data_IF_119628250690
#
_entry.id   IF_119628250690
#
_cell.length_a   1.000
_cell.length_b   1.000
_cell.length_c   1.000
_cell.angle_alpha   90.00
_cell.angle_beta   90.00
_cell.angle_gamma   90.00
#
_symmetry.space_group_name_H-M   'P 1'
#
loop_
_entity.id
_entity.type
_entity.pdbx_description
1 polymer ?
#
# COMPACT_ATOMS: atom_id res chain seq x y z
N UNK A 1 2.71 7.82 3.04
CA UNK A 1 3.60 8.85 2.86
C UNK A 1 3.68 9.22 1.10
N UNK A 2 4.20 10.73 0.99
CA UNK A 2 4.27 11.21 -0.48
C UNK A 2 4.97 10.12 -1.40
N UNK A 3 5.08 10.40 -2.45
CA UNK A 3 5.54 9.61 -3.79
C UNK A 3 7.33 9.54 -3.55
N UNK A 4 7.43 10.98 -3.26
CA UNK A 4 9.21 11.01 -2.96
C UNK A 4 10.07 10.73 -1.87
N UNK A 5 9.09 10.96 -0.63
CA UNK A 5 9.34 10.17 1.02
C UNK A 5 9.22 8.61 0.53
N UNK A 6 8.54 8.20 -0.12
CA UNK A 6 8.41 6.88 -0.70
C UNK A 6 9.72 6.03 -1.03
N UNK A 7 9.94 6.55 -2.18
CA UNK A 7 11.47 6.85 -2.95
C UNK A 7 12.86 6.72 -2.28
N UNK A 8 12.96 7.95 -0.82
CA UNK A 8 13.70 8.28 -0.70
C UNK A 8 14.00 6.91 1.22
N UNK A 9 13.02 6.53 1.55
CA UNK A 9 12.77 5.51 2.36
C UNK A 9 13.45 4.36 1.82
N UNK A 10 12.86 3.86 0.33
CA UNK A 10 12.90 2.59 0.05
C UNK A 10 14.89 2.91 -0.14
N UNK A 11 15.42 4.07 -0.89
CA UNK A 11 16.87 4.18 -0.85
C UNK A 11 17.59 3.88 0.23
N UNK A 12 16.82 4.95 1.47
CA UNK A 12 17.62 4.55 2.60
C UNK A 12 18.02 3.45 3.29
N UNK A 13 16.82 2.42 2.65
CA UNK A 13 16.99 0.68 2.94
C UNK A 13 17.87 -0.26 2.55
N UNK A 14 18.25 0.57 1.27
CA UNK A 14 19.33 0.13 0.13
C UNK A 14 18.71 -1.01 -0.95
N UNK A 15 17.28 -0.57 -1.39
CA UNK A 15 16.04 -0.88 -1.96
C UNK A 15 16.84 -0.15 -3.57
N UNK A 16 16.80 -0.77 -4.75
CA UNK A 16 16.87 -0.30 -5.64
C UNK A 16 15.83 0.22 -6.78
N UNK A 17 15.33 1.46 -6.80
CA UNK A 17 14.01 1.86 -7.06
C UNK A 17 14.08 2.68 -8.73
N UNK A 18 15.26 1.98 -9.26
CA UNK A 18 15.08 2.21 -10.95
C UNK A 18 13.85 1.55 -11.73
N UNK A 19 13.16 2.65 -11.98
CA UNK A 19 12.27 2.12 -12.84
C UNK A 19 10.68 2.00 -11.94
N UNK A 20 10.85 2.47 -10.41
CA UNK A 20 9.50 2.74 -9.98
C UNK A 20 8.50 3.62 -10.65
N UNK A 21 8.57 4.70 -11.28
CA UNK A 21 7.88 5.32 -11.91
C UNK A 21 7.35 4.49 -12.84
N UNK A 22 7.37 3.34 -13.34
CA UNK A 22 6.97 3.05 -14.09
C UNK A 22 5.74 1.68 -13.90
N UNK A 23 6.26 1.21 -12.96
CA UNK A 23 5.53 -0.06 -11.71
C UNK A 23 4.16 0.73 -10.64
N UNK A 24 4.71 1.82 -10.43
CA UNK A 24 3.12 2.93 -10.01
C UNK A 24 3.46 3.92 -10.28
N UNK A 25 2.64 4.77 -11.19
CA UNK A 25 1.89 5.74 -12.05
C UNK A 25 0.82 6.33 -10.56
N UNK A 26 1.62 7.63 -10.44
CA UNK A 26 0.50 8.20 -9.32
C UNK A 26 -0.87 8.56 -10.41
N UNK A 27 -2.17 9.24 -9.65
CA UNK A 27 -3.22 9.55 -10.06
C UNK A 27 -2.61 10.90 -10.70
N UNK A 28 -3.02 10.90 -11.99
CA UNK A 28 -3.13 12.72 -12.95
C UNK A 28 -3.97 13.61 -12.02
N UNK A 29 -5.12 13.29 -11.40
CA UNK A 29 -5.68 14.48 -10.63
C UNK A 29 -4.70 14.88 -9.48
N UNK A 30 -4.90 16.29 -10.09
CA UNK A 30 -4.57 17.53 -9.20
C UNK A 30 -4.82 17.67 -7.80
N UNK A 31 -6.08 17.21 -7.78
CA UNK A 31 -7.24 17.15 -6.06
C UNK A 31 -6.70 16.21 -5.69
N UNK A 32 -6.18 15.47 -5.23
CA UNK A 32 -6.17 14.39 -4.81
C UNK A 32 -4.47 13.96 -3.79
N UNK A 33 -4.92 14.56 -2.97
CA UNK A 33 -3.44 14.15 -1.97
C UNK A 33 -3.45 12.51 -1.82
N UNK A 34 -2.48 11.65 -2.18
CA UNK A 34 -2.49 10.36 -1.76
C UNK A 34 -1.03 10.14 -1.76
N UNK A 35 -1.37 9.11 -0.76
CA UNK A 35 0.07 8.69 0.38
C UNK A 35 0.03 7.19 0.00
N UNK A 36 1.38 6.55 -0.09
CA UNK A 36 1.49 5.12 -0.27
C UNK A 36 1.73 4.59 1.52
N UNK A 37 1.48 3.53 2.04
CA UNK A 37 1.80 3.05 2.97
C UNK A 37 2.55 1.38 2.63
N UNK A 38 3.84 1.48 3.34
CA UNK A 38 4.52 0.00 3.15
C UNK A 38 5.09 -0.76 4.16
N UNK A 39 4.29 -1.64 4.06
CA UNK A 39 4.71 -2.87 5.71
C UNK A 39 5.58 -4.13 4.96
N UNK A 40 6.26 -4.94 5.92
CA UNK A 40 7.25 -6.23 5.49
C UNK A 40 6.38 -6.98 6.37
N UNK A 41 6.45 -8.32 5.56
CA UNK A 41 5.71 -9.59 6.64
C UNK A 41 6.99 -9.97 6.46
N UNK A 42 7.83 -10.82 7.76
CA UNK A 42 8.61 -12.09 7.83
C UNK A 42 7.64 -12.97 8.46
N UNK A 43 8.98 -13.97 7.58
CA UNK A 43 8.33 -15.57 8.46
C UNK A 43 10.06 -16.62 8.23
N UNK A 44 9.46 -17.05 9.38
CA UNK A 44 10.93 -17.98 9.78
C UNK A 44 10.56 -19.41 8.87
N UNK A 45 11.01 -20.06 8.74
CA UNK A 45 11.19 -21.73 8.16
C UNK A 45 11.83 -22.33 7.28
N UNK A 46 11.80 -23.00 6.49
CA UNK A 46 12.59 -23.90 5.60
C UNK A 46 12.31 -24.70 4.45
N UNK A 47 12.38 -24.72 3.44
CA UNK A 47 12.18 -25.49 2.40
C UNK A 47 12.04 -27.35 2.30
N UNK A 48 11.35 -28.13 2.17
CA UNK A 48 11.52 -29.38 2.88
C UNK A 48 11.12 -30.15 1.62
N UNK A 49 11.81 -30.78 0.68
CA UNK A 49 11.30 -31.38 -0.37
C UNK A 49 10.66 -30.57 -1.53
N UNK A 50 11.10 -29.29 -1.86
CA UNK A 50 9.93 -28.20 -2.62
C UNK A 50 8.95 -27.22 -1.93
N UNK A 51 9.19 -27.68 -0.82
CA UNK A 51 7.57 -27.39 0.01
C UNK A 51 7.92 -26.08 0.97
N UNK A 52 7.75 -25.13 0.56
CA UNK A 52 8.17 -24.30 1.85
C UNK A 52 7.37 -24.22 3.35
N UNK A 53 7.93 -24.44 4.05
CA UNK A 53 7.34 -24.70 5.21
C UNK A 53 7.76 -23.26 5.84
N UNK A 54 7.37 -22.20 5.47
CA UNK A 54 7.70 -20.95 6.67
C UNK A 54 6.16 -20.58 7.03
N UNK A 55 6.28 -19.63 8.21
CA UNK A 55 5.17 -19.35 8.77
C UNK A 55 5.66 -18.21 9.78
N UNK A 56 4.30 -17.17 10.39
CA UNK A 56 5.24 -16.30 11.05
C UNK A 56 4.99 -16.66 12.20
N UNK A 57 4.02 -17.69 12.75
CA UNK A 57 4.26 -18.36 14.32
C UNK A 57 5.58 -18.84 14.62
N UNK A 58 6.26 -19.87 13.01
CA UNK A 58 8.21 -19.85 13.93
C UNK A 58 8.95 -18.70 14.27
N UNK A 59 8.38 -17.70 14.42
CA UNK A 59 9.34 -16.05 14.40
C UNK A 59 9.85 -16.56 16.45
N UNK A 60 11.05 -16.49 16.37
CA UNK A 60 11.13 -16.22 17.93
C UNK A 60 11.16 -15.00 18.32
N UNK A 61 10.38 -15.25 19.75
CA UNK A 61 10.05 -14.07 19.99
C UNK A 61 11.65 -13.13 20.46
N UNK A 62 11.50 -12.06 20.81
CA UNK A 62 13.11 -11.18 20.87
C UNK A 62 13.81 -11.02 20.19
N UNK A 63 14.09 -11.90 19.10
CA UNK A 63 15.31 -12.21 18.62
C UNK A 63 14.65 -11.90 16.99
N UNK A 64 13.53 -12.22 16.33
CA UNK A 64 13.04 -12.23 15.78
C UNK A 64 12.41 -10.81 15.32
N UNK A 65 12.49 -9.52 13.99
CA UNK A 65 11.05 -9.00 13.73
C UNK A 65 10.09 -9.30 14.30
N UNK A 66 9.00 -8.55 14.63
CA UNK A 66 7.70 -9.06 14.15
C UNK A 66 7.22 -9.63 13.12
N UNK A 67 5.89 -10.38 12.94
CA UNK A 67 5.36 -11.07 11.55
C UNK A 67 5.01 -9.42 10.44
N UNK A 68 4.58 -8.18 11.54
CA UNK A 68 4.59 -7.26 10.36
C UNK A 68 5.25 -6.09 10.82
N UNK A 69 6.04 -5.56 10.35
CA UNK A 69 6.87 -4.59 10.27
C UNK A 69 6.79 -3.09 9.44
N UNK A 70 6.77 -1.73 10.10
CA UNK A 70 7.90 -0.82 8.81
C UNK A 70 8.83 -0.77 8.60
N UNK A 71 9.45 0.11 7.61
CA UNK A 71 10.76 -0.37 7.15
C UNK A 71 12.02 0.11 8.14
N UNK A 72 11.45 0.68 9.50
CA UNK A 72 11.93 1.87 10.38
C UNK A 72 12.39 0.52 11.17
N UNK A 73 11.73 -0.77 11.07
CA UNK A 73 11.30 -1.92 12.02
C UNK A 73 10.78 -1.43 13.38
N UNK A 74 9.94 -0.83 12.77
CA UNK A 74 8.37 -0.88 14.39
C UNK A 74 7.62 -2.12 13.82
N UNK A 75 7.02 -2.10 14.88
CA UNK A 75 5.65 -3.63 14.82
C UNK A 75 4.60 -2.36 13.76
N UNK A 76 3.84 -3.67 13.13
CA UNK A 76 2.73 -2.81 12.68
C UNK A 76 2.15 -4.04 13.50
N UNK A 77 0.47 -3.21 14.27
CA UNK A 77 -0.28 -4.00 15.10
C UNK A 77 -1.89 -4.60 13.70
N UNK A 78 -1.66 -5.61 13.58
CA UNK A 78 -2.71 -6.22 12.40
C UNK A 78 -4.07 -6.79 13.53
N UNK A 79 -5.31 -6.51 13.48
CA UNK A 79 -6.07 -7.18 13.86
C UNK A 79 -6.29 -8.92 13.39
N UNK A 80 -6.52 -10.04 13.90
CA UNK A 80 -6.54 -11.07 13.57
C UNK A 80 -4.89 -11.47 12.74
N UNK A 81 -4.11 -10.63 12.29
CA UNK A 81 -2.68 -10.93 12.10
C UNK A 81 -3.15 -10.88 10.52
N UNK A 82 -3.90 -9.73 10.00
CA UNK A 82 -4.21 -10.36 8.31
C UNK A 82 -4.26 -8.74 7.75
N UNK A 83 -3.44 -8.79 7.06
CA UNK A 83 -2.77 -7.21 6.20
C UNK A 83 -3.68 -6.51 5.71
N UNK A 84 -4.74 -7.15 5.48
CA UNK A 84 -6.57 -6.43 5.24
C UNK A 84 -6.90 -5.85 6.41
N UNK A 85 -6.45 -5.84 7.70
CA UNK A 85 -6.91 -5.50 8.76
C UNK A 85 -6.23 -3.81 8.86
N UNK A 86 -5.21 -3.68 7.97
CA UNK A 86 -4.05 -2.51 8.58
C UNK A 86 -5.30 -1.33 8.10
N UNK A 87 -5.06 -0.06 9.25
CA UNK A 87 -5.72 0.50 9.80
C UNK A 87 -5.50 1.92 8.86
N UNK A 88 -6.70 2.65 8.62
CA UNK A 88 -6.00 4.02 8.07
C UNK A 88 -5.48 5.03 9.23
N UNK A 89 -5.17 6.20 8.97
CA UNK A 89 -4.60 7.06 10.50
C UNK A 89 -5.76 7.54 10.68
N UNK A 90 -6.25 8.20 9.98
CA UNK A 90 -7.86 9.10 10.47
C UNK A 90 -8.97 8.66 9.34
N UNK A 91 -10.18 9.67 9.66
CA UNK A 91 -11.21 8.88 8.53
C UNK A 91 -11.16 10.27 7.43
N UNK A 92 -10.17 10.85 7.70
CA UNK A 92 -10.35 11.84 6.24
C UNK A 92 -9.42 10.98 5.05
N UNK A 93 -8.56 9.84 5.25
CA UNK A 93 -8.32 8.97 4.10
C UNK A 93 -9.21 7.78 3.83
N UNK A 94 -9.29 7.37 2.73
CA UNK A 94 -9.91 6.85 1.96
C UNK A 94 -8.83 5.70 0.99
N UNK A 95 -8.65 4.23 0.76
CA UNK A 95 -8.48 3.78 -0.08
C UNK A 95 -8.64 3.53 -1.12
N UNK A 96 -7.07 3.75 -1.95
CA UNK A 96 -7.14 4.45 -3.56
C UNK A 96 -7.28 3.03 -4.10
N UNK A 97 -6.71 1.87 -3.75
CA UNK A 97 -6.33 1.13 -4.39
C UNK A 97 -7.22 -0.52 -3.47
N UNK A 98 -8.09 -1.11 -4.26
CA UNK A 98 -8.93 -2.12 -3.15
C UNK A 98 -8.28 -2.68 -2.57
N UNK A 99 -6.55 -3.43 -2.83
CA UNK A 99 -5.89 -4.74 -2.22
C UNK A 99 -4.78 -4.15 -1.69
N UNK A 100 -3.91 -4.41 -1.10
CA UNK A 100 -2.59 -4.81 -0.93
C UNK A 100 -1.71 -5.40 -2.15
N UNK A 101 -0.66 -4.60 -2.56
CA UNK A 101 -0.10 -5.27 -4.01
C UNK A 101 1.72 -5.64 -3.09
N UNK A 102 2.09 -6.89 -3.61
CA UNK A 102 3.35 -7.13 -2.96
C UNK A 102 4.55 -6.06 -4.53
N UNK A 103 5.66 -5.65 -3.99
CA UNK A 103 6.28 -4.99 -4.20
C UNK A 103 7.17 -5.33 -4.74
N UNK A 104 8.08 -5.49 -5.99
CA UNK A 104 8.49 -6.69 -6.40
C UNK A 104 9.76 -5.97 -6.43
N UNK A 105 10.54 -5.66 -5.40
CA UNK A 105 11.70 -4.82 -5.39
C UNK A 105 13.09 -5.77 -5.27
N UNK A 106 13.96 -4.90 -6.26
CA UNK A 106 15.86 -6.19 -5.97
C UNK A 106 15.29 -7.78 -6.45
N UNK A 107 16.01 -8.70 -5.94
CA UNK A 107 15.95 -10.03 -6.52
C UNK A 107 14.74 -10.57 -5.26
N UNK A 108 13.48 -11.17 -5.60
CA UNK A 108 12.69 -11.44 -5.11
C UNK A 108 12.76 -12.68 -5.97
N UNK A 109 11.40 -13.80 -5.21
CA UNK A 109 11.03 -14.96 -6.19
C UNK A 109 9.83 -14.25 -6.93
N UNK A 110 9.10 -15.19 -7.38
CA UNK A 110 7.39 -14.87 -8.42
C UNK A 110 6.81 -14.79 -7.33
N UNK A 111 6.55 -15.21 -5.83
CA UNK A 111 5.19 -14.53 -5.00
C UNK A 111 6.04 -12.93 -4.17
N UNK A 112 7.06 -12.31 -4.54
CA UNK A 112 8.04 -11.24 -3.80
C UNK A 112 8.72 -11.82 -2.45
N UNK A 113 8.84 -13.29 -2.37
CA UNK A 113 10.16 -13.32 -1.12
C UNK A 113 11.13 -12.76 -1.54
N UNK A 114 11.94 -12.51 -0.50
CA UNK A 114 13.47 -12.96 0.08
C UNK A 114 13.52 -13.43 0.91
N UNK A 115 14.53 -14.03 0.68
CA UNK A 115 15.49 -14.98 1.67
C UNK A 115 16.57 -14.69 2.21
N UNK A 116 17.16 -15.28 3.55
CA UNK A 116 18.11 -14.81 4.08
C UNK A 116 18.40 -16.17 5.19
N UNK A 117 19.75 -16.07 5.69
CA UNK A 117 20.30 -17.18 6.61
C UNK A 117 19.28 -16.85 8.01
N UNK A 118 18.72 -15.24 8.50
CA UNK A 118 19.07 -14.90 9.51
C UNK A 118 18.42 -13.39 9.07
N UNK A 119 17.49 -12.66 10.45
CA UNK A 119 17.08 -10.99 10.10
C UNK A 119 18.23 -10.37 10.09
N UNK A 120 19.18 -9.57 9.43
CA UNK A 120 20.39 -9.06 9.50
C UNK A 120 20.38 -8.09 8.33
N UNK A 121 20.97 -6.72 8.53
CA UNK A 121 21.31 -5.70 7.97
C UNK A 121 22.20 -5.67 6.99
N UNK A 122 22.95 -6.85 7.58
CA UNK A 122 24.63 -6.86 7.02
C UNK A 122 24.27 -8.55 5.95
N UNK A 123 23.43 -9.03 6.27
CA UNK A 123 23.34 -10.40 5.45
C UNK A 123 22.60 -9.60 3.76
N UNK A 124 22.93 -10.90 3.30
CA UNK A 124 22.79 -10.38 1.60
C UNK A 124 20.93 -11.02 1.83
N UNK A 125 20.34 -10.66 0.86
CA UNK A 125 19.00 -11.02 0.83
C UNK A 125 18.90 -11.34 -0.83
N UNK A 126 18.07 -12.48 -1.42
CA UNK A 126 17.97 -13.17 -2.73
C UNK A 126 16.24 -13.83 -2.60
N UNK A 127 16.00 -13.66 -4.07
CA UNK A 127 15.07 -14.08 -4.29
C UNK A 127 15.12 -15.68 -4.59
N UNK A 128 16.35 -16.17 -4.88
CA UNK A 128 16.13 -17.80 -5.00
C UNK A 128 16.54 -18.54 -3.66
N UNK A 129 15.31 -19.43 -3.11
CA UNK A 129 15.76 -19.88 -2.27
C UNK A 129 17.05 -21.01 -2.52
N UNK A 130 18.06 -21.31 -1.75
CA UNK A 130 18.88 -22.03 -1.05
C UNK A 130 19.09 -22.66 0.13
N UNK A 131 19.76 -23.77 0.54
CA UNK A 131 19.66 -24.56 1.47
C UNK A 131 20.33 -23.87 2.59
N UNK A 132 19.93 -23.46 3.92
CA UNK A 132 20.27 -22.24 4.74
C UNK A 132 19.64 -21.43 5.01
N UNK A 133 18.31 -20.77 4.08
CA UNK A 133 17.81 -20.11 4.04
C UNK A 133 16.71 -19.98 5.19
N UNK A 134 16.64 -20.02 6.02
CA UNK A 134 15.77 -20.34 7.17
C UNK A 134 14.56 -18.52 7.21
N UNK A 135 15.10 -17.61 6.69
CA UNK A 135 14.31 -16.69 7.00
C UNK A 135 13.51 -16.14 5.80
N UNK A 136 12.51 -15.25 5.40
CA UNK A 136 11.91 -14.55 3.92
C UNK A 136 11.54 -14.01 4.61
N UNK A 137 11.64 -12.78 3.92
CA UNK A 137 10.79 -11.24 3.95
C UNK A 137 10.33 -11.26 2.79
N UNK A 138 8.68 -10.22 2.43
CA UNK A 138 7.92 -9.70 1.80
C UNK A 138 7.61 -8.47 1.93
N UNK A 139 7.71 -7.46 0.91
CA UNK A 139 7.08 -6.08 1.03
C UNK A 139 5.67 -5.95 0.82
N UNK A 140 4.80 -5.31 1.39
CA UNK A 140 3.73 -4.97 0.81
C UNK A 140 3.31 -3.46 0.81
N UNK A 141 2.69 -3.06 -0.16
CA UNK A 141 2.65 -1.64 -0.62
C UNK A 141 1.10 -1.58 -0.87
N UNK A 142 0.27 -0.30 -0.37
CA UNK A 142 -0.77 -0.10 -0.13
C UNK A 142 -0.78 1.65 -0.93
N UNK A 143 -2.21 2.08 -1.68
CA UNK A 143 -2.10 3.91 -2.28
C UNK A 143 -3.40 4.04 -1.38
N UNK A 144 -3.66 4.64 -0.28
CA UNK A 144 -4.65 5.79 0.04
C UNK A 144 -4.72 7.04 -0.33
N UNK A 145 -5.68 7.95 -0.46
CA UNK A 145 -5.86 9.28 -0.91
C UNK A 145 -6.99 9.91 -0.19
N UNK A 146 -6.74 11.08 -0.02
CA UNK A 146 -7.55 12.06 0.50
C UNK A 146 -8.23 12.92 -0.77
N UNK A 147 -9.38 13.41 -0.42
CA UNK A 147 -10.08 14.05 -1.38
C UNK A 147 -9.96 15.64 -1.00
N UNK A 148 -9.18 16.77 -1.40
CA UNK A 148 -9.17 17.88 -0.64
C UNK A 148 -11.05 18.52 -1.51
N UNK A 149 -11.63 18.62 -0.29
CA UNK A 149 -12.60 19.22 -0.31
C UNK A 149 -12.95 20.89 -1.14
N UNK A 150 -11.51 21.18 -1.96
CA UNK A 150 -12.29 22.77 -2.26
C UNK A 150 -13.45 23.37 -1.88
N UNK A 151 -13.06 24.03 -0.84
CA UNK A 151 -14.12 24.20 -0.37
C UNK A 151 -14.91 25.77 -1.55
N UNK A 152 -15.85 24.90 -2.55
CA UNK A 152 -16.37 26.03 -3.20
C UNK A 152 -17.28 26.47 -2.42
N UNK A 153 -17.77 27.01 -1.47
CA UNK A 153 -18.16 28.21 -0.50
C UNK A 153 -17.18 29.71 -0.74
N UNK A 154 -17.42 29.44 -2.71
CA UNK A 154 -17.30 30.90 -2.84
C UNK A 154 -18.55 31.76 -2.65
N UNK A 155 -18.89 32.54 -1.37
CA UNK A 155 -19.68 33.22 -1.19
C UNK A 155 -20.64 34.04 -2.31
N UNK A 156 -21.63 33.73 -2.10
CA UNK A 156 -22.88 34.16 -2.50
C UNK A 156 -23.47 35.34 -1.81
N UNK A 157 -22.63 36.25 -2.23
CA UNK A 157 -22.90 37.55 -1.79
C UNK A 157 -24.73 38.02 -1.51
N UNK A 158 -25.48 37.88 -0.66
CA UNK A 158 -26.39 38.69 -0.16
C UNK A 158 -26.70 39.25 -1.56
N UNK A 159 -28.33 39.34 -1.89
CA UNK A 159 -28.99 40.23 -2.24
C UNK A 159 -30.70 40.05 -1.94
N UNK A 160 -30.79 40.69 -0.48
CA UNK A 160 -32.15 40.93 -0.40
C UNK A 160 -33.05 41.37 -1.37
N UNK A 161 -33.71 40.42 -2.11
CA UNK A 161 -35.14 40.88 -2.72
C UNK A 161 -36.41 40.41 -2.84
N UNK A 162 -36.98 41.28 -2.16
CA UNK A 162 -38.33 40.43 -1.76
C UNK A 162 -39.37 40.69 -3.11
N UNK A 163 -40.08 39.16 -3.48
CA UNK A 163 -40.96 39.44 -4.41
C UNK A 163 -41.62 38.23 -4.41
N UNK A 164 -43.12 37.83 -3.76
CA UNK A 164 -44.16 36.30 -3.84
C UNK A 164 -44.06 36.45 -5.33
N UNK A 165 -44.45 35.13 -5.57
CA UNK A 165 -45.09 35.34 -6.90
C UNK A 165 -45.15 33.41 -7.18
N UNK A 166 -46.16 32.22 -6.86
CA UNK A 166 -45.88 31.44 -7.14
C UNK A 166 -46.01 30.72 -8.60
N UNK A 167 -45.46 29.37 -8.90
CA UNK A 167 -46.25 28.26 -9.92
C UNK A 167 -45.41 27.29 -10.30
N UNK A 168 -46.01 25.82 -10.14
CA UNK A 168 -45.06 25.20 -10.36
C UNK A 168 -44.32 24.33 -11.88
N UNK A 169 -43.47 23.30 -11.73
CA UNK A 169 -43.22 22.57 -12.93
C UNK A 169 -42.20 21.52 -12.58
N UNK A 170 -42.35 20.11 -12.41
CA UNK A 170 -41.59 18.81 -12.45
C UNK A 170 -40.50 18.35 -13.20
N UNK A 171 -39.07 18.05 -12.80
CA UNK A 171 -39.13 16.84 -12.99
C UNK A 171 -38.14 16.36 -14.11
N UNK A 172 -37.14 16.02 -13.03
CA UNK A 172 -35.74 14.93 -13.65
C UNK A 172 -35.08 14.84 -14.79
N UNK A 173 -33.61 14.55 -15.11
CA UNK A 173 -32.43 14.27 -15.10
C UNK A 173 -32.13 12.49 -15.04
N UNK A 174 -32.03 11.93 -16.16
CA UNK A 174 -31.09 10.88 -15.78
C UNK A 174 -29.75 10.54 -16.80
N UNK A 175 -28.75 10.73 -15.57
CA UNK A 175 -27.51 10.50 -16.53
C UNK A 175 -26.84 9.46 -15.71
N UNK A 176 -26.71 8.56 -16.73
CA UNK A 176 -25.59 7.00 -16.43
C UNK A 176 -23.97 7.65 -16.19
N UNK A 177 -23.67 6.51 -14.85
CA UNK A 177 -22.06 7.06 -14.53
C UNK A 177 -21.42 6.04 -15.79
N UNK A 178 -20.02 6.38 -16.23
CA UNK A 178 -19.36 5.82 -16.41
C UNK A 178 -18.07 5.47 -16.39
N UNK A 179 -17.81 3.95 -15.56
CA UNK A 179 -16.53 3.59 -15.12
C UNK A 179 -15.39 4.15 -15.53
N UNK A 180 -14.40 4.56 -14.90
CA UNK A 180 -13.00 4.64 -15.45
C UNK A 180 -12.12 3.40 -15.33
N UNK A 181 -12.20 2.78 -16.41
CA UNK A 181 -10.96 1.28 -16.26
C UNK A 181 -9.37 1.66 -15.70
N UNK A 182 -9.48 0.55 -15.02
CA UNK A 182 -7.98 0.03 -14.14
C UNK A 182 -7.34 -0.52 -14.82
N UNK A 183 -6.28 -0.57 -15.48
CA UNK A 183 -5.17 -1.72 -15.35
C UNK A 183 -4.17 -0.83 -15.51
N UNK A 184 -3.07 -1.59 -14.17
CA UNK A 184 -1.80 -1.28 -13.39
C UNK A 184 -0.77 -1.81 -14.14
N UNK A 185 0.45 -2.41 -14.50
CA UNK A 185 1.36 -3.27 -14.23
C UNK A 185 2.65 -2.22 -13.75
N UNK A 186 2.46 -3.22 -12.84
CA UNK A 186 4.02 -3.24 -11.55
C UNK A 186 3.89 -3.44 -10.03
N UNK A 187 2.40 -4.30 -10.03
CA UNK A 187 2.60 -4.73 -8.33
C UNK A 187 1.42 -5.87 -8.66
N UNK A 188 1.93 -7.39 -8.21
CA UNK A 188 0.88 -8.34 -8.49
C UNK A 188 -0.17 -8.52 -7.18
N UNK A 189 -1.35 -8.37 -7.32
CA UNK A 189 -2.29 -8.80 -6.52
C UNK A 189 -2.47 -10.75 -6.04
N UNK A 190 -1.67 -10.99 -4.89
CA UNK A 190 -1.96 -11.92 -4.43
C UNK A 190 -3.16 -12.60 -3.66
N UNK A 191 -3.96 -13.39 -4.38
CA UNK A 191 -5.15 -13.89 -3.49
C UNK A 191 -4.79 -14.85 -2.35
#
# INVERSE_FOLDING_TARGET
MDYASLLSLLETNNFNVGGFDKMIQPPSSRSLDFHFDVVLENQRGLKILGIPLFSRQSLMPCIDPPPYQHLDGSPVLLAYDSIDNYALPDFGWSWSWDTWHVLMLNDVDESGWAYSLLFSRSLKWHGKYYFGDFVRRRMWIRMRQRDHVESDLETDHSSYVDATGEDERGKNLHAQPSEPAGTTVGAIVIE
#
